data_IF_849515433573
#
_entry.id   IF_849515433573
#
_cell.length_a   1.000
_cell.length_b   1.000
_cell.length_c   1.000
_cell.angle_alpha   90.00
_cell.angle_beta   90.00
_cell.angle_gamma   90.00
#
_symmetry.space_group_name_H-M   'P 1'
#
loop_
_entity.id
_entity.type
_entity.pdbx_description
1 polymer ?
#
# COMPACT_ATOMS: atom_id res chain seq x y z
N UNK A 1 -28.16 18.93 17.64
CA UNK A 1 -26.75 19.30 17.10
C UNK A 1 -26.48 18.38 16.46
N UNK A 2 -26.67 18.51 15.17
CA UNK A 2 -25.82 16.94 14.05
C UNK A 2 -24.55 16.93 14.15
N UNK A 3 -23.92 15.89 15.17
CA UNK A 3 -22.59 15.45 14.95
C UNK A 3 -22.01 15.66 13.71
N UNK A 4 -21.23 16.57 13.77
CA UNK A 4 -20.06 16.65 12.22
C UNK A 4 -19.55 15.68 12.66
N UNK A 5 -19.66 14.79 10.91
CA UNK A 5 -18.51 13.58 10.75
C UNK A 5 -16.99 13.85 11.08
N UNK A 6 -16.06 13.58 11.21
CA UNK A 6 -14.51 13.76 11.24
C UNK A 6 -13.81 13.25 9.72
N UNK A 7 -13.18 14.39 8.99
CA UNK A 7 -12.58 13.99 7.97
C UNK A 7 -11.98 12.41 7.67
N UNK A 8 -11.73 11.93 9.07
CA UNK A 8 -11.36 10.30 8.69
C UNK A 8 -12.75 9.82 8.53
N UNK A 9 -13.39 9.93 9.28
CA UNK A 9 -14.83 8.80 8.94
C UNK A 9 -15.35 9.06 7.68
N UNK A 10 -15.46 10.46 7.21
CA UNK A 10 -15.77 10.59 5.36
C UNK A 10 -14.67 10.16 4.29
N UNK A 11 -13.64 10.27 4.97
CA UNK A 11 -12.47 9.17 3.72
C UNK A 11 -12.74 7.30 3.76
N UNK A 12 -13.29 7.23 5.04
CA UNK A 12 -13.16 5.84 5.29
C UNK A 12 -14.89 5.54 4.95
N UNK A 13 -15.75 6.19 4.65
CA UNK A 13 -17.17 5.86 4.17
C UNK A 13 -16.86 6.02 2.24
N UNK A 14 -16.30 7.18 1.96
CA UNK A 14 -16.28 7.33 0.62
C UNK A 14 -14.81 5.67 0.60
N UNK A 15 -13.48 5.14 0.45
CA UNK A 15 -13.34 4.36 0.30
C UNK A 15 -13.98 2.85 0.40
N UNK A 16 -14.79 2.82 1.68
CA UNK A 16 -15.80 1.63 1.58
C UNK A 16 -17.01 2.12 0.06
N UNK A 17 -17.05 2.74 0.05
CA UNK A 17 -17.79 3.25 -1.35
C UNK A 17 -17.38 2.43 -2.66
N UNK A 18 -16.17 3.38 -2.81
CA UNK A 18 -15.53 2.67 -4.40
C UNK A 18 -15.35 1.13 -4.08
N UNK A 19 -14.78 1.01 -2.99
CA UNK A 19 -14.04 -0.23 -2.99
C UNK A 19 -14.94 -1.58 -3.06
N UNK A 20 -16.19 -1.15 -2.38
CA UNK A 20 -17.75 -1.98 -2.58
C UNK A 20 -18.29 -1.84 -4.15
N UNK A 21 -18.00 -0.94 -4.09
CA UNK A 21 -18.43 -0.91 -6.01
C UNK A 21 -17.68 -1.72 -6.86
N UNK A 22 -16.24 -1.76 -6.46
CA UNK A 22 -15.53 -2.22 -7.53
C UNK A 22 -15.23 -3.63 -7.07
N UNK A 23 -15.41 -4.09 -5.59
CA UNK A 23 -15.97 -5.60 -5.62
C UNK A 23 -17.04 -6.54 -6.16
N UNK A 24 -18.15 -5.43 -6.04
CA UNK A 24 -19.11 -6.23 -6.29
C UNK A 24 -19.29 -6.00 -7.93
N UNK A 25 -19.15 -4.91 -8.68
CA UNK A 25 -18.85 -4.86 -9.91
C UNK A 25 -17.75 -6.17 -10.82
N UNK A 26 -16.57 -6.38 -10.18
CA UNK A 26 -15.63 -7.45 -10.43
C UNK A 26 -16.37 -8.99 -10.36
N UNK A 27 -16.82 -9.02 -9.30
CA UNK A 27 -17.39 -10.09 -9.16
C UNK A 27 -19.22 -10.75 -10.05
N UNK A 28 -19.83 -9.79 -10.21
CA UNK A 28 -20.81 -9.93 -10.99
C UNK A 28 -21.35 -9.40 -11.84
N UNK A 29 -20.16 -8.43 -13.12
CA UNK A 29 -20.60 -7.59 -13.82
C UNK A 29 -19.60 -7.50 -14.61
N UNK A 30 -19.62 -6.71 -15.51
CA UNK A 30 -18.57 -6.92 -16.53
C UNK A 30 -17.78 -5.84 -16.02
N UNK A 31 -16.22 -6.98 -16.07
CA UNK A 31 -14.75 -6.71 -15.64
C UNK A 31 -14.05 -5.45 -16.25
N UNK A 32 -14.44 -5.66 -17.60
CA UNK A 32 -13.70 -4.29 -18.60
C UNK A 32 -13.87 -3.28 -18.08
N UNK A 33 -15.20 -2.68 -17.25
CA UNK A 33 -15.69 -1.36 -17.06
C UNK A 33 -14.68 -1.20 -15.42
N UNK A 34 -15.03 -1.92 -15.01
CA UNK A 34 -15.02 -1.83 -13.25
C UNK A 34 -13.31 -2.11 -12.95
N UNK A 35 -12.38 -3.04 -14.13
CA UNK A 35 -10.78 -2.50 -14.46
C UNK A 35 -10.36 -1.29 -14.94
N UNK A 36 -11.09 -1.00 -16.02
CA UNK A 36 -11.14 0.87 -16.33
C UNK A 36 -10.81 1.84 -15.18
N UNK A 37 -11.64 1.42 -14.27
CA UNK A 37 -11.76 2.41 -13.07
C UNK A 37 -10.71 2.12 -12.14
N UNK A 38 -9.66 1.14 -11.96
CA UNK A 38 -8.74 0.89 -11.08
C UNK A 38 -7.61 2.05 -10.80
N UNK A 39 -7.50 2.78 -12.08
CA UNK A 39 -6.52 4.09 -12.06
C UNK A 39 -7.08 4.99 -10.62
N UNK A 40 -8.81 5.52 -11.07
CA UNK A 40 -9.08 6.66 -10.43
C UNK A 40 -9.27 6.26 -8.76
N UNK A 41 -9.58 4.88 -8.42
CA UNK A 41 -9.86 4.52 -7.41
C UNK A 41 -8.47 4.27 -6.26
N UNK A 42 -7.19 4.11 -7.26
CA UNK A 42 -5.81 4.34 -6.76
C UNK A 42 -5.76 5.85 -6.36
N UNK A 43 -5.92 6.77 -7.62
CA UNK A 43 -5.59 8.04 -7.52
C UNK A 43 -6.79 8.90 -6.24
N UNK A 44 -7.93 8.38 -6.02
CA UNK A 44 -9.08 8.59 -5.22
C UNK A 44 -8.29 8.61 -3.66
N UNK A 45 -7.99 6.82 -3.68
CA UNK A 45 -7.27 6.48 -2.41
C UNK A 45 -5.82 7.40 -2.03
N UNK A 46 -5.06 7.88 -3.14
CA UNK A 46 -3.77 8.65 -2.57
C UNK A 46 -4.50 10.09 -2.10
N UNK A 47 -5.17 10.58 -2.96
CA UNK A 47 -5.53 11.73 -2.38
C UNK A 47 -6.37 11.80 -1.37
N UNK A 48 -7.41 10.61 -0.33
CA UNK A 48 -7.94 10.77 0.44
C UNK A 48 -6.50 10.65 1.52
N UNK A 49 -5.60 9.97 1.12
CA UNK A 49 -4.57 9.95 2.25
C UNK A 49 -3.65 11.30 2.71
N UNK A 50 -3.52 12.08 1.20
CA UNK A 50 -2.84 13.12 1.72
C UNK A 50 -3.86 14.12 2.29
N UNK A 51 -5.27 14.01 2.09
CA UNK A 51 -6.32 15.03 2.16
C UNK A 51 -6.13 15.16 3.83
N UNK A 52 -6.21 13.41 4.13
CA UNK A 52 -6.89 13.04 5.85
C UNK A 52 -4.91 13.23 6.76
N UNK A 53 -4.00 13.00 6.13
CA UNK A 53 -2.69 13.48 6.63
C UNK A 53 -2.86 14.61 7.53
N UNK A 54 -2.33 15.20 9.06
CA UNK A 54 -2.52 16.35 9.34
C UNK A 54 -1.64 17.05 9.65
N UNK A 55 -0.16 17.05 9.22
CA UNK A 55 0.76 17.74 8.63
C UNK A 55 1.06 17.64 7.24
N UNK A 56 1.34 18.13 6.51
CA UNK A 56 1.70 18.37 4.65
C UNK A 56 3.05 19.10 4.59
N UNK A 57 3.75 19.03 5.79
CA UNK A 57 5.11 19.68 5.60
C UNK A 57 5.59 18.63 4.52
N UNK A 58 6.80 19.50 4.34
CA UNK A 58 8.14 19.32 2.94
C UNK A 58 8.61 17.61 3.49
N UNK A 59 8.69 17.25 4.87
CA UNK A 59 8.92 15.74 4.87
C UNK A 59 7.96 14.99 4.21
N UNK A 60 7.16 15.42 4.38
CA UNK A 60 6.09 14.51 4.13
C UNK A 60 6.07 14.02 2.35
N UNK A 61 5.93 15.83 1.77
CA UNK A 61 5.56 15.73 0.72
C UNK A 61 6.81 14.87 -0.30
N UNK A 62 8.34 14.95 0.62
CA UNK A 62 9.68 13.90 -0.12
C UNK A 62 9.60 12.69 0.56
N UNK A 63 8.56 12.12 0.87
CA UNK A 63 8.03 10.86 1.37
C UNK A 63 7.88 10.61 0.47
N UNK A 64 6.88 11.21 -0.08
CA UNK A 64 5.59 11.00 -0.82
C UNK A 64 6.74 10.25 -2.14
N UNK A 65 7.12 11.87 -2.43
CA UNK A 65 7.71 11.69 -3.53
C UNK A 65 9.19 10.70 -3.48
N UNK A 66 9.55 10.26 -2.77
CA UNK A 66 11.05 8.90 -2.58
C UNK A 66 9.98 8.04 -2.81
N UNK A 67 8.99 7.63 -2.17
CA UNK A 67 8.27 5.94 -2.72
C UNK A 67 7.66 5.77 -3.99
N UNK A 68 7.45 7.14 -4.60
CA UNK A 68 7.01 7.39 -5.88
C UNK A 68 8.07 7.00 -7.00
N UNK A 69 9.34 8.12 -6.98
CA UNK A 69 10.54 7.48 -7.99
C UNK A 69 11.25 5.99 -7.48
N UNK A 70 11.90 6.12 -5.90
CA UNK A 70 12.07 4.46 -5.89
C UNK A 70 11.38 3.32 -6.01
N UNK A 71 9.73 3.10 -6.02
CA UNK A 71 8.76 2.62 -6.91
C UNK A 71 9.02 2.15 -8.04
N UNK A 72 8.85 3.14 -8.87
CA UNK A 72 8.95 3.45 -10.06
C UNK A 72 10.51 2.86 -10.68
N UNK A 73 11.47 3.10 -9.87
CA UNK A 73 13.08 2.77 -9.90
C UNK A 73 12.94 1.28 -10.16
N UNK A 74 12.66 0.75 -8.89
CA UNK A 74 12.72 -0.58 -8.58
C UNK A 74 11.60 -1.44 -10.06
N UNK A 75 11.09 -0.89 -9.92
CA UNK A 75 10.34 -1.99 -10.96
C UNK A 75 10.61 -1.68 -12.26
N UNK A 76 11.12 -0.40 -13.05
CA UNK A 76 12.11 -0.13 -14.34
C UNK A 76 13.12 -1.41 -13.94
N UNK A 77 13.96 -1.37 -13.24
CA UNK A 77 15.18 -2.46 -13.27
C UNK A 77 14.37 -3.64 -13.15
N UNK A 78 13.34 -4.09 -12.84
CA UNK A 78 12.77 -5.37 -12.68
C UNK A 78 12.51 -6.23 -13.66
N UNK A 79 11.43 -5.50 -13.97
CA UNK A 79 11.01 -5.09 -15.72
C UNK A 79 12.26 -5.34 -16.82
N UNK A 80 13.24 -4.83 -17.16
CA UNK A 80 14.18 -4.33 -17.74
C UNK A 80 15.49 -5.52 -17.63
N UNK A 81 15.74 -5.87 -16.35
CA UNK A 81 16.72 -6.31 -16.13
C UNK A 81 16.83 -7.99 -15.44
N UNK A 82 15.56 -7.41 -15.09
CA UNK A 82 15.34 -9.98 -14.44
C UNK A 82 16.15 -9.65 -12.60
N UNK A 83 16.60 -8.81 -12.50
CA UNK A 83 17.20 -9.00 -11.58
C UNK A 83 16.45 -8.26 -10.35
N UNK A 84 15.52 -8.08 -10.27
CA UNK A 84 14.59 -7.66 -9.00
C UNK A 84 12.69 -8.48 -9.48
N UNK A 85 12.31 -8.49 -8.60
CA UNK A 85 11.02 -9.66 -8.66
C UNK A 85 10.62 -11.01 -9.20
N UNK A 86 11.76 -10.92 -10.76
CA UNK A 86 11.64 -12.01 -11.56
C UNK A 86 10.87 -11.53 -12.67
N UNK A 87 11.14 -12.31 -13.61
CA UNK A 87 10.27 -12.29 -15.20
C UNK A 87 8.59 -12.24 -15.32
N UNK A 88 8.30 -10.73 -15.22
CA UNK A 88 6.67 -10.23 -15.27
C UNK A 88 7.04 -9.14 -16.31
N UNK A 89 5.61 -8.86 -16.83
CA UNK A 89 5.07 -7.83 -17.63
C UNK A 89 3.73 -6.82 -17.42
N UNK A 90 3.81 -5.90 -17.01
CA UNK A 90 2.78 -5.28 -16.95
C UNK A 90 1.68 -5.04 -18.06
N UNK A 91 0.62 -5.17 -17.37
CA UNK A 91 -0.62 -5.06 -18.63
C UNK A 91 -1.48 -3.99 -18.62
N UNK A 92 -1.93 -3.17 -19.13
CA UNK A 92 -2.78 -1.86 -19.75
C UNK A 92 -3.52 -1.34 -18.33
N UNK A 93 -3.86 -2.23 -17.50
CA UNK A 93 -5.44 -1.79 -16.36
C UNK A 93 -4.73 -0.94 -15.97
N UNK A 94 -3.36 -0.16 -15.16
CA UNK A 94 -3.04 0.55 -14.55
C UNK A 94 -2.51 1.98 -15.29
N UNK A 95 -2.71 2.07 -16.67
CA UNK A 95 -2.94 3.23 -17.32
C UNK A 95 -1.57 3.45 -18.07
N UNK A 96 -1.10 4.56 -18.56
CA UNK A 96 0.18 4.59 -19.29
C UNK A 96 1.58 4.42 -18.47
N UNK A 97 2.56 3.79 -19.79
CA UNK A 97 3.53 2.90 -19.08
C UNK A 97 4.53 3.97 -19.20
N UNK A 98 5.41 3.44 -18.88
CA UNK A 98 6.69 4.15 -19.11
C UNK A 98 7.62 3.50 -18.84
N UNK A 99 8.63 3.16 -19.89
CA UNK A 99 9.85 1.71 -20.00
C UNK A 99 8.85 0.55 -19.55
N UNK A 100 7.70 0.10 -19.99
CA UNK A 100 7.30 -0.64 -19.44
C UNK A 100 6.62 -0.92 -18.20
N UNK A 101 6.60 0.01 -17.08
CA UNK A 101 6.36 0.13 -16.33
C UNK A 101 5.08 1.38 -16.01
N UNK A 102 3.72 1.32 -15.45
CA UNK A 102 3.07 2.17 -15.26
C UNK A 102 3.12 3.16 -14.25
N UNK A 103 3.17 3.99 -14.10
CA UNK A 103 3.67 5.47 -13.14
C UNK A 103 2.55 5.00 -12.24
N UNK A 104 1.75 4.65 -12.20
CA UNK A 104 0.52 4.23 -10.70
C UNK A 104 1.26 3.73 -10.03
N UNK A 105 2.48 3.04 -10.46
CA UNK A 105 2.94 2.16 -9.47
C UNK A 105 3.43 2.63 -8.43
N UNK A 106 4.10 3.85 -8.48
CA UNK A 106 5.07 4.25 -7.41
C UNK A 106 3.80 4.80 -6.48
N UNK A 107 2.55 5.35 -6.78
CA UNK A 107 1.82 5.94 -6.34
C UNK A 107 1.13 4.44 -5.17
N UNK A 108 1.28 3.80 -5.79
CA UNK A 108 1.04 2.53 -5.06
C UNK A 108 2.09 1.93 -3.97
N UNK A 109 2.95 1.85 -4.55
CA UNK A 109 3.89 2.09 -3.39
C UNK A 109 3.82 3.13 -2.61
N UNK A 110 3.67 3.98 -2.68
CA UNK A 110 3.21 4.95 -1.28
C UNK A 110 2.15 4.70 -0.70
N UNK A 111 1.23 4.42 -1.19
CA UNK A 111 0.00 3.78 -0.41
C UNK A 111 0.25 2.71 0.66
N UNK A 112 0.82 1.60 -0.08
CA UNK A 112 1.19 0.56 0.69
C UNK A 112 2.35 1.05 1.86
N UNK A 113 3.10 1.79 1.88
CA UNK A 113 4.28 1.85 2.21
C UNK A 113 3.66 2.58 3.93
N UNK A 114 3.24 3.59 3.39
CA UNK A 114 2.38 4.42 4.56
C UNK A 114 1.56 4.13 5.40
N UNK A 115 0.20 3.28 4.62
CA UNK A 115 -0.25 2.60 5.97
C UNK A 115 0.32 1.44 6.65
N UNK A 116 1.40 0.66 5.77
CA UNK A 116 1.65 -0.45 6.64
C UNK A 116 1.96 0.30 7.89
N UNK A 117 3.21 1.15 7.54
CA UNK A 117 3.80 2.20 8.57
C UNK A 117 3.19 3.15 9.71
N UNK A 118 2.19 3.75 9.22
CA UNK A 118 1.01 4.25 9.79
C UNK A 118 0.51 3.25 11.11
N UNK A 119 0.01 2.27 10.35
CA UNK A 119 -0.42 0.82 11.54
C UNK A 119 0.32 0.45 12.23
N UNK A 120 1.44 -0.09 11.74
CA UNK A 120 2.11 -0.77 12.69
C UNK A 120 3.01 0.87 13.74
N UNK A 121 3.42 1.84 13.36
CA UNK A 121 3.73 2.71 13.89
C UNK A 121 2.48 2.91 15.60
N UNK A 122 0.97 3.05 14.99
CA UNK A 122 -0.37 3.32 15.63
C UNK A 122 -0.21 2.04 16.39
N UNK A 123 -0.43 0.62 16.23
CA UNK A 123 -0.19 -0.67 16.79
C UNK A 123 0.70 -0.22 18.16
N UNK A 124 1.97 0.10 17.80
CA UNK A 124 3.19 0.20 18.51
C UNK A 124 3.27 1.00 19.79
N UNK A 125 2.79 2.24 19.16
CA UNK A 125 2.52 3.38 20.24
C UNK A 125 1.57 2.76 21.19
N UNK A 126 0.33 2.15 21.20
CA UNK A 126 -0.45 1.64 22.49
C UNK A 126 0.06 0.87 22.74
N UNK A 127 0.72 -0.27 22.35
CA UNK A 127 1.23 -1.33 23.34
C UNK A 127 2.48 -0.67 24.04
N UNK A 128 3.73 0.18 23.68
CA UNK A 128 4.53 0.62 24.42
C UNK A 128 3.97 1.73 25.72
N UNK A 129 3.01 2.62 24.86
CA UNK A 129 2.04 3.49 26.22
C UNK A 129 1.40 2.57 27.05
N UNK A 130 1.40 1.14 27.04
CA UNK A 130 0.69 0.52 27.85
C UNK A 130 1.86 0.08 29.00
N UNK A 131 3.17 -0.61 28.07
CA UNK A 131 4.02 -1.03 28.84
C UNK A 131 4.77 0.21 29.63
N UNK A 132 4.66 1.12 28.89
CA UNK A 132 5.72 2.62 29.88
C UNK A 132 4.72 2.63 31.03
N UNK A 133 3.80 2.72 31.21
CA UNK A 133 2.96 2.72 32.55
C UNK A 133 3.49 2.32 33.74
N UNK A 134 3.94 0.86 33.33
CA UNK A 134 4.11 -0.18 34.06
C UNK A 134 6.02 -0.34 34.33
N UNK A 135 6.52 -0.12 33.70
CA UNK A 135 7.77 -0.19 33.70
C UNK A 135 9.22 1.84 34.01
N UNK A 136 8.41 2.52 33.21
CA UNK A 136 9.03 4.33 33.52
C UNK A 136 9.83 4.37 32.38
N UNK A 137 10.25 2.74 31.65
CA UNK A 137 11.37 3.52 30.13
C UNK A 137 10.75 3.14 29.16
N UNK A 138 10.85 4.19 28.03
CA UNK A 138 10.44 3.65 26.67
C UNK A 138 11.80 3.54 25.89
N UNK A 139 11.56 2.33 25.45
CA UNK A 139 12.73 1.78 24.55
C UNK A 139 12.57 2.63 22.96
N UNK A 140 13.01 3.40 22.93
CA UNK A 140 13.26 4.30 21.32
C UNK A 140 13.40 2.95 20.10
N UNK A 141 14.65 2.69 20.39
CA UNK A 141 15.27 1.89 19.14
C UNK A 141 14.66 0.56 19.02
N UNK A 142 13.94 -0.06 20.31
CA UNK A 142 13.12 -1.02 19.56
C UNK A 142 11.82 -0.71 18.86
N UNK A 143 11.48 0.61 19.24
CA UNK A 143 10.00 1.35 18.43
C UNK A 143 10.77 1.24 17.16
N UNK A 144 11.59 2.04 16.78
CA UNK A 144 12.05 2.39 15.30
C UNK A 144 12.24 1.06 14.45
N UNK A 145 13.34 -0.41 15.40
CA UNK A 145 13.78 -1.30 14.58
C UNK A 145 11.88 -2.18 14.30
N UNK A 146 11.19 -2.08 15.25
CA UNK A 146 9.69 -3.09 14.93
C UNK A 146 8.76 -2.21 13.91
N UNK A 147 8.88 -0.46 13.93
CA UNK A 147 8.03 -0.13 13.11
C UNK A 147 9.07 -0.54 11.71
N UNK A 148 10.20 -0.66 11.07
CA UNK A 148 10.82 -0.95 10.08
C UNK A 148 10.33 -2.25 9.56
N UNK A 149 10.53 -3.18 10.52
CA UNK A 149 10.78 -4.76 10.34
C UNK A 149 9.10 -5.47 9.96
N UNK A 150 8.25 -4.91 10.95
CA UNK A 150 7.06 -5.52 10.91
C UNK A 150 6.13 -4.75 10.10
N UNK A 151 6.42 -3.50 9.55
CA UNK A 151 5.83 -2.47 8.57
C UNK A 151 6.71 -3.23 7.26
N UNK A 152 7.51 -3.83 7.04
CA UNK A 152 7.94 -4.62 5.78
C UNK A 152 7.28 -5.78 5.76
N UNK A 153 7.47 -6.66 7.11
CA UNK A 153 6.55 -7.83 6.53
C UNK A 153 5.25 -7.57 6.78
N UNK A 154 4.30 -6.13 6.89
CA UNK A 154 3.27 -6.54 6.64
C UNK A 154 2.63 -6.11 4.83
N UNK A 155 4.10 -5.53 4.24
CA UNK A 155 4.49 -4.84 3.34
C UNK A 155 3.72 -6.35 2.26
N UNK A 156 5.08 -7.03 2.52
CA UNK A 156 5.05 -8.26 2.13
C UNK A 156 3.84 -9.36 2.06
N UNK A 157 2.94 -8.93 3.21
CA UNK A 157 1.91 -9.51 3.46
C UNK A 157 0.54 -9.32 2.51
N UNK A 158 0.28 -7.96 2.67
CA UNK A 158 -0.26 -7.70 1.58
C UNK A 158 0.02 -7.72 0.03
N UNK A 159 1.18 -8.22 -0.60
CA UNK A 159 1.86 -8.51 -1.88
C UNK A 159 1.48 -9.62 -2.18
N UNK A 160 1.85 -10.72 -1.13
CA UNK A 160 1.17 -11.92 -0.89
C UNK A 160 -0.31 -12.70 -0.84
N UNK A 161 -0.47 -11.20 -0.26
CA UNK A 161 -2.40 -11.61 -0.28
C UNK A 161 -3.09 -11.55 -2.02
N UNK A 162 -2.67 -9.81 -2.61
CA UNK A 162 -3.04 -9.34 -3.61
C UNK A 162 -2.51 -10.15 -4.63
N UNK A 163 -1.45 -10.82 -5.29
CA UNK A 163 -0.61 -11.48 -6.31
C UNK A 163 -1.36 -11.92 -6.87
N UNK A 164 -2.52 -12.80 -6.13
CA UNK A 164 -2.94 -13.83 -6.77
C UNK A 164 -4.12 -13.15 -7.81
N UNK A 165 -4.84 -12.22 -7.13
CA UNK A 165 -6.01 -11.33 -7.54
C UNK A 165 -5.47 -10.92 -8.60
N UNK A 166 -4.43 -9.85 -8.35
CA UNK A 166 -3.69 -9.12 -9.86
C UNK A 166 -2.84 -9.39 -11.08
N UNK A 167 -2.59 -10.83 -10.76
CA UNK A 167 -2.64 -11.53 -11.95
C UNK A 167 -3.94 -11.75 -12.79
N UNK A 168 -4.92 -12.81 -11.94
CA UNK A 168 -5.91 -13.07 -12.57
C UNK A 168 -7.03 -11.79 -13.16
N UNK A 169 -6.88 -10.60 -12.89
CA UNK A 169 -7.27 -9.28 -13.30
C UNK A 169 -6.34 -8.63 -14.07
N UNK A 170 -5.39 -9.28 -14.22
CA UNK A 170 -4.20 -8.53 -15.55
C UNK A 170 -3.51 -7.47 -15.49
N UNK A 171 -3.36 -7.02 -13.80
CA UNK A 171 -1.99 -6.16 -13.58
C UNK A 171 -1.10 -6.25 -13.98
N UNK A 172 -0.90 -7.45 -13.95
CA UNK A 172 0.86 -7.99 -14.40
C UNK A 172 0.25 -9.42 -14.91
N UNK A 173 1.38 -10.25 -15.80
CA UNK A 173 1.71 -11.68 -15.95
C UNK A 173 3.07 -12.22 -15.68
N UNK A 174 3.11 -12.88 -14.96
CA UNK A 174 4.46 -13.94 -14.64
C UNK A 174 5.18 -14.45 -15.78
N UNK A 175 6.13 -14.31 -16.10
CA UNK A 175 6.60 -15.46 -17.08
C UNK A 175 7.04 -16.68 -16.39
N UNK A 176 7.70 -17.43 -17.42
CA UNK A 176 8.18 -19.04 -17.72
C UNK A 176 6.40 -20.01 -17.16
N UNK A 177 6.29 -20.50 -16.36
CA UNK A 177 5.40 -20.97 -15.70
C UNK A 177 4.14 -20.39 -15.35
N UNK A 178 4.33 -19.58 -15.33
CA UNK A 178 3.37 -18.44 -14.52
C UNK A 178 3.18 -18.60 -12.74
N UNK A 179 4.26 -19.17 -12.68
CA UNK A 179 4.49 -18.72 -11.00
C UNK A 179 4.77 -17.91 -10.47
N UNK A 180 4.67 -17.54 -9.07
CA UNK A 180 5.13 -16.14 -8.30
C UNK A 180 5.36 -16.70 -7.70
N UNK A 181 7.48 -15.88 -8.15
CA UNK A 181 8.74 -16.49 -7.62
C UNK A 181 8.66 -16.11 -6.05
N UNK A 182 9.27 -16.58 -4.97
CA UNK A 182 9.54 -16.61 -3.34
C UNK A 182 10.40 -15.20 -3.93
N UNK A 183 11.40 -14.66 -4.56
CA UNK A 183 12.26 -14.13 -4.79
C UNK A 183 11.48 -12.57 -5.00
N UNK A 184 10.32 -12.41 -5.27
CA UNK A 184 9.40 -11.13 -5.53
C UNK A 184 9.14 -10.84 -4.32
N UNK A 185 8.36 -11.81 -3.33
CA UNK A 185 8.47 -10.99 -2.01
C UNK A 185 9.64 -11.05 -0.87
N UNK A 186 10.93 -11.81 -1.69
CA UNK A 186 12.19 -11.02 -0.98
C UNK A 186 12.06 -9.32 -1.47
N UNK A 187 12.30 -9.38 -2.99
CA UNK A 187 12.70 -7.81 -3.52
C UNK A 187 11.62 -6.76 -2.47
N UNK A 188 10.08 -7.34 -2.26
CA UNK A 188 9.39 -6.49 -1.87
C UNK A 188 9.76 -6.26 -0.19
N UNK A 189 10.02 -6.91 0.59
CA UNK A 189 10.40 -6.93 1.89
C UNK A 189 11.72 -5.78 2.17
N UNK A 190 12.94 -5.96 0.80
CA UNK A 190 14.25 -4.99 0.58
C UNK A 190 13.77 -3.75 0.02
N UNK A 191 12.57 -3.69 -0.87
CA UNK A 191 12.38 -2.50 -0.55
C UNK A 191 11.57 -1.82 0.39
N UNK A 192 10.33 -2.62 1.16
CA UNK A 192 9.85 -1.72 2.01
C UNK A 192 10.69 -1.33 3.16
N UNK A 193 12.19 -2.43 3.88
CA UNK A 193 12.69 -1.92 4.64
C UNK A 193 13.54 -0.10 4.03
N UNK A 194 13.69 -0.38 3.18
CA UNK A 194 14.71 1.03 2.98
C UNK A 194 13.18 1.80 2.96
N UNK A 195 12.12 1.83 2.17
CA UNK A 195 11.44 2.53 2.22
C UNK A 195 10.60 2.76 3.49
N UNK A 196 10.50 2.30 4.47
CA UNK A 196 10.09 2.39 5.71
C UNK A 196 11.35 2.70 6.32
N UNK A 197 12.31 2.75 6.75
CA UNK A 197 13.41 3.72 7.19
C UNK A 197 13.69 4.94 6.68
N UNK A 198 13.07 4.92 5.23
CA UNK A 198 12.91 6.95 4.71
C UNK A 198 11.76 7.44 5.56
N UNK A 199 10.43 6.74 5.68
CA UNK A 199 9.32 6.99 6.77
C UNK A 199 9.41 7.05 8.11
N UNK A 200 10.57 6.54 8.42
CA UNK A 200 10.71 6.44 10.21
C UNK A 200 11.61 8.04 10.63
N UNK A 201 12.57 7.97 9.17
CA UNK A 201 13.11 9.06 9.85
C UNK A 201 12.70 10.49 9.45
N UNK A 202 11.37 10.74 8.08
CA UNK A 202 10.99 11.43 7.93
C UNK A 202 10.17 12.45 9.27
N UNK A 203 10.37 13.65 9.19
CA UNK A 203 9.88 14.57 9.88
C UNK A 203 8.39 15.16 9.86
N UNK A 204 7.57 14.28 9.96
CA UNK A 204 5.94 14.53 9.71
C UNK A 204 5.28 13.80 10.76
N UNK A 205 4.18 14.24 11.11
CA UNK A 205 3.36 13.29 11.74
C UNK A 205 3.05 12.16 11.42
N UNK A 206 3.21 11.14 12.36
CA UNK A 206 2.64 9.72 12.02
C UNK A 206 1.37 9.16 12.47
N UNK A 207 0.27 9.75 12.65
CA UNK A 207 -0.74 9.52 12.79
C UNK A 207 -1.91 9.83 11.44
N UNK A 208 -2.73 8.89 11.24
CA UNK A 208 -3.59 8.85 10.15
C UNK A 208 -4.58 7.95 10.63
N UNK A 209 -5.52 8.11 11.00
CA UNK A 209 -6.58 6.85 11.25
C UNK A 209 -6.96 6.02 9.67
N UNK A 210 -7.44 7.40 8.77
CA UNK A 210 -8.09 6.93 7.63
C UNK A 210 -6.72 5.72 7.05
N UNK A 211 -5.71 6.01 7.09
CA UNK A 211 -4.72 5.41 6.56
C UNK A 211 -4.63 3.55 7.59
N UNK A 212 -4.83 3.31 8.27
CA UNK A 212 -5.15 2.47 8.77
C UNK A 212 -6.75 1.30 8.52
N UNK A 213 -7.60 2.41 8.44
CA UNK A 213 -8.84 1.98 7.78
C UNK A 213 -8.76 1.49 6.06
N UNK A 214 -8.04 2.13 5.44
CA UNK A 214 -7.34 1.56 4.10
C UNK A 214 -7.00 0.93 4.09
N UNK A 215 -6.21 0.68 4.70
CA UNK A 215 -5.10 -0.92 4.77
C UNK A 215 -6.48 -2.01 5.18
N UNK A 216 -6.94 -2.16 5.92
CA UNK A 216 -7.87 -2.78 6.28
C UNK A 216 -8.93 -3.23 4.78
N UNK A 217 -9.46 -1.54 4.56
CA UNK A 217 -10.22 -1.87 3.50
C UNK A 217 -9.60 -2.70 1.90
N UNK A 218 -8.13 -2.43 1.97
CA UNK A 218 -7.85 -3.07 0.58
C UNK A 218 -7.41 -4.59 1.25
N UNK A 219 -7.07 -4.77 2.15
CA UNK A 219 -6.85 -6.32 2.96
C UNK A 219 -8.17 -7.20 2.33
N UNK A 220 -9.22 -6.60 2.77
CA UNK A 220 -10.48 -7.44 2.88
C UNK A 220 -10.86 -7.55 1.24
N UNK A 221 -10.58 -5.92 0.17
CA UNK A 221 -11.01 -6.40 -0.73
C UNK A 221 -10.38 -7.15 -1.94
N UNK A 222 -8.97 -7.15 -1.43
CA UNK A 222 -8.44 -8.33 -2.17
C UNK A 222 -8.80 -9.71 -1.29
N UNK A 223 -8.73 -10.21 -0.26
CA UNK A 223 -8.95 -11.31 0.50
C UNK A 223 -10.23 -12.10 -0.05
N UNK A 224 -11.44 -10.73 -0.36
CA UNK A 224 -12.78 -11.49 -0.92
C UNK A 224 -12.54 -11.68 -2.51
N UNK A 225 -11.65 -10.75 -3.68
CA UNK A 225 -11.43 -11.18 -4.66
C UNK A 225 -10.47 -12.65 -4.86
N UNK A 226 -10.09 -12.92 -3.79
CA UNK A 226 -8.85 -13.79 -3.60
C UNK A 226 -9.87 -15.11 -3.65
N UNK A 227 -10.81 -15.06 -2.92
CA UNK A 227 -12.07 -16.37 -2.51
C UNK A 227 -12.98 -16.39 -3.49
N UNK A 228 -13.47 -15.75 -4.32
CA UNK A 228 -14.92 -15.27 -4.63
C UNK A 228 -14.50 -15.21 -6.48
N UNK A 229 -13.49 -14.69 -6.60
CA UNK A 229 -13.05 -14.17 -8.11
C UNK A 229 -12.48 -15.40 -8.89
N UNK A 230 -13.69 -15.50 -9.38
CA UNK A 230 -13.36 -17.47 -10.53
C UNK A 230 -12.28 -16.67 -11.53
#
# INVERSE_FOLDING_TARGET
MLNRFTKFEIATAIAVLFHTIGLTGLLFFDKTFFLAATPFNLLLSFALLVWTQQEKNIYFFLFVFTCFVIGVAVEMVGINTGILFGDYTYGSVLGSQVMNVPLLIGINWFIIIYCCGIAIHTLLMKAINRIAADTGKTPLALKALSVIIDGATLAVFFDWLMEPVAVKLGYWTWGGDGTIPIFNYLCWFVVSLVLLSAFHFAKFNKQNKFAVNLLLIQLMFFLLLRTFLN
#
